data_IF_731682221795
#
_entry.id   IF_731682221795
#
_cell.length_a   1.000
_cell.length_b   1.000
_cell.length_c   1.000
_cell.angle_alpha   90.00
_cell.angle_beta   90.00
_cell.angle_gamma   90.00
#
_symmetry.space_group_name_H-M   'P 1'
#
loop_
_entity.id
_entity.type
_entity.pdbx_description
1 polymer ?
#
# COMPACT_ATOMS: atom_id res chain seq x y z
N UNK A 1 21.06 4.87 9.80
CA UNK A 1 19.58 5.84 9.49
C UNK A 1 19.07 4.95 8.56
N UNK A 2 17.85 4.36 9.21
CA UNK A 2 16.95 3.63 8.00
C UNK A 2 16.33 4.29 6.48
N UNK A 3 16.70 3.13 5.25
CA UNK A 3 15.93 4.76 4.18
C UNK A 3 15.38 3.59 3.16
N UNK A 4 13.61 4.64 3.21
CA UNK A 4 12.71 3.81 2.41
C UNK A 4 13.50 3.96 1.03
N UNK A 5 12.86 2.57 0.18
CA UNK A 5 13.35 3.26 -1.50
C UNK A 5 11.94 2.12 -1.85
N UNK A 6 11.91 3.13 -2.89
CA UNK A 6 10.85 3.05 -4.13
C UNK A 6 11.36 3.09 -5.63
N UNK A 7 10.75 2.15 -6.75
CA UNK A 7 10.79 2.78 -7.77
C UNK A 7 10.04 4.00 -8.03
N UNK A 8 10.54 4.98 -8.80
CA UNK A 8 9.85 6.47 -9.20
C UNK A 8 8.41 5.99 -9.96
N UNK A 9 8.53 5.03 -10.66
CA UNK A 9 7.32 4.39 -11.65
C UNK A 9 6.47 4.04 -10.74
N UNK A 10 6.53 3.28 -9.30
CA UNK A 10 5.84 2.95 -8.19
C UNK A 10 4.80 4.37 -7.75
N UNK A 11 6.12 5.37 -7.33
CA UNK A 11 5.54 6.25 -6.74
C UNK A 11 4.87 7.23 -7.12
N UNK A 12 4.97 7.26 -8.68
CA UNK A 12 4.20 7.94 -9.81
C UNK A 12 2.07 7.23 -9.83
N UNK A 13 3.05 5.86 -9.50
CA UNK A 13 1.17 5.18 -9.82
C UNK A 13 0.19 5.64 -8.48
N UNK A 14 0.92 5.67 -7.55
CA UNK A 14 0.43 5.93 -5.70
C UNK A 14 -0.13 7.36 -6.30
N UNK A 15 0.26 8.50 -6.49
CA UNK A 15 0.23 9.90 -6.62
C UNK A 15 -1.02 9.57 -7.75
N UNK A 16 -0.82 8.98 -9.08
CA UNK A 16 -2.62 9.23 -10.16
C UNK A 16 -3.57 8.59 -8.89
N UNK A 17 -3.41 7.13 -8.58
CA UNK A 17 -4.32 6.83 -7.86
C UNK A 17 -4.55 7.37 -6.43
N UNK A 18 -4.31 7.99 -5.54
CA UNK A 18 -4.65 8.71 -4.79
C UNK A 18 -5.66 10.13 -5.34
N UNK A 19 -5.24 10.84 -6.32
CA UNK A 19 -5.25 11.84 -7.15
C UNK A 19 -6.74 11.16 -8.00
N UNK A 20 -6.98 10.22 -8.39
CA UNK A 20 -8.82 9.68 -8.95
C UNK A 20 -9.55 9.65 -8.16
N UNK A 21 -8.95 8.61 -6.84
CA UNK A 21 -10.24 8.90 -5.91
C UNK A 21 -10.51 10.27 -4.91
N UNK A 22 -9.75 11.12 -5.29
CA UNK A 22 -10.32 11.90 -4.28
C UNK A 22 -11.92 12.90 -4.78
N UNK A 23 -12.97 13.04 -3.50
CA UNK A 23 -12.46 13.64 -2.28
C UNK A 23 -12.34 12.51 -1.66
N UNK A 24 -12.67 11.20 -1.94
CA UNK A 24 -12.86 10.34 -1.05
C UNK A 24 -10.97 9.58 -0.22
N UNK A 25 -10.97 9.98 0.95
CA UNK A 25 -9.31 9.46 1.10
C UNK A 25 -9.36 7.62 0.51
N UNK A 26 -7.82 7.76 -0.38
CA UNK A 26 -7.38 6.55 -0.73
C UNK A 26 -6.66 5.96 -0.03
N UNK A 27 -6.90 4.42 0.26
CA UNK A 27 -6.27 3.34 1.33
C UNK A 27 -5.57 2.22 0.62
N UNK A 28 -4.78 1.96 1.34
CA UNK A 28 -4.30 0.53 0.63
C UNK A 28 -2.86 -0.28 1.72
N UNK A 29 -2.12 -0.78 0.91
CA UNK A 29 -1.15 -1.62 2.22
C UNK A 29 0.16 -1.54 1.38
N UNK A 30 1.05 -1.75 2.18
CA UNK A 30 2.69 -1.49 1.28
C UNK A 30 3.09 -2.50 1.18
N UNK A 31 4.01 -3.35 0.27
CA UNK A 31 4.74 -4.87 0.72
C UNK A 31 5.89 -4.60 0.21
N UNK A 32 7.08 -5.09 0.78
CA UNK A 32 8.08 -5.37 0.23
C UNK A 32 9.04 -6.29 1.21
N UNK A 33 10.77 -5.67 1.37
CA UNK A 33 11.64 -6.33 2.18
C UNK A 33 12.35 -5.24 3.06
N UNK A 34 13.04 -5.38 4.09
CA UNK A 34 13.34 -4.91 5.18
C UNK A 34 14.37 -5.59 5.80
N UNK A 35 15.76 -4.93 5.74
CA UNK A 35 17.62 -5.59 6.15
C UNK A 35 17.90 -4.58 7.23
N UNK A 36 19.36 -4.42 7.27
CA UNK A 36 20.05 -3.25 8.04
C UNK A 36 19.74 -2.09 7.39
N UNK A 37 19.85 -2.16 5.91
CA UNK A 37 20.20 -0.90 5.39
C UNK A 37 18.75 0.09 5.40
N UNK A 38 17.27 -1.22 5.24
CA UNK A 38 16.25 -0.24 5.45
C UNK A 38 15.22 -0.58 4.59
N UNK A 39 14.40 -0.21 4.10
CA UNK A 39 13.06 -0.79 3.54
C UNK A 39 12.89 -0.72 2.23
N UNK A 40 12.94 -1.82 1.73
CA UNK A 40 12.32 -1.65 -0.20
C UNK A 40 11.26 -2.12 -0.43
N UNK A 41 10.56 -0.91 -1.04
CA UNK A 41 8.73 -0.69 -1.38
C UNK A 41 8.88 -1.89 -2.61
N UNK A 42 8.26 -2.67 -2.63
CA UNK A 42 8.33 -3.72 -3.87
C UNK A 42 6.96 -3.52 -4.57
N UNK A 43 6.05 -3.42 -3.64
CA UNK A 43 4.49 -3.93 -4.18
C UNK A 43 3.62 -3.05 -3.68
N UNK A 44 2.40 -2.43 -3.73
CA UNK A 44 1.46 -1.49 -3.45
C UNK A 44 -0.02 -2.60 -3.44
N UNK A 45 -1.04 -2.52 -2.43
CA UNK A 45 -2.06 -3.28 -2.75
C UNK A 45 -3.18 -1.85 -2.76
N UNK A 46 -3.90 -1.69 -3.50
CA UNK A 46 -4.68 -0.65 -3.48
C UNK A 46 -6.31 -1.30 -2.87
N UNK A 47 -6.78 -0.86 -2.22
CA UNK A 47 -8.10 -1.21 -1.12
C UNK A 47 -9.06 -0.59 -1.54
N UNK A 48 -10.33 -1.11 -1.16
CA UNK A 48 -11.28 0.16 -0.86
C UNK A 48 -11.83 0.68 0.27
N UNK A 49 -12.14 1.89 0.03
CA UNK A 49 -12.53 2.63 1.35
C UNK A 49 -13.81 2.36 1.77
N UNK A 50 -14.32 1.31 2.62
CA UNK A 50 -15.52 0.91 2.74
C UNK A 50 -16.55 2.09 3.51
N UNK A 51 -16.31 3.10 3.50
CA UNK A 51 -16.49 4.66 4.61
C UNK A 51 -17.09 5.69 3.15
N UNK A 52 -16.17 5.55 2.19
CA UNK A 52 -15.90 6.26 1.37
C UNK A 52 -16.27 8.13 1.46
N UNK A 53 -15.36 8.30 2.81
CA UNK A 53 -15.20 9.24 3.48
C UNK A 53 -14.28 10.11 3.02
N UNK A 54 -14.03 11.60 3.62
CA UNK A 54 -13.01 12.12 2.79
C UNK A 54 -11.87 12.45 3.46
N UNK A 55 -12.27 12.52 5.23
CA UNK A 55 -11.32 12.30 6.43
C UNK A 55 -11.05 11.14 6.97
N UNK A 56 -11.04 10.23 6.74
CA UNK A 56 -10.84 8.96 7.10
C UNK A 56 -11.17 7.85 6.29
N UNK A 57 -10.87 6.45 6.64
CA UNK A 57 -11.07 5.14 5.87
C UNK A 57 -11.09 3.65 6.63
N UNK A 58 -12.05 3.03 6.36
CA UNK A 58 -11.94 1.67 6.65
C UNK A 58 -11.96 0.74 5.52
N UNK A 59 -10.41 -0.01 5.83
CA UNK A 59 -10.52 -1.13 4.82
C UNK A 59 -11.26 -2.60 4.89
N UNK A 60 -11.56 -2.81 4.09
CA UNK A 60 -12.47 -3.79 3.09
C UNK A 60 -11.52 -5.43 3.87
N UNK A 61 -12.03 -6.30 4.63
CA UNK A 61 -11.21 -7.44 5.55
C UNK A 61 -11.44 -8.27 4.47
N UNK A 62 -11.89 -8.43 3.60
CA UNK A 62 -11.64 -9.48 2.41
C UNK A 62 -10.14 -8.93 1.95
N UNK A 63 -10.60 -7.63 0.99
CA UNK A 63 -9.39 -7.58 0.23
C UNK A 63 -8.17 -7.49 1.41
N UNK A 64 -7.70 -7.01 2.37
CA UNK A 64 -7.01 -6.89 3.35
C UNK A 64 -6.58 -8.50 3.24
N UNK A 65 -6.99 -9.35 3.48
CA UNK A 65 -7.00 -10.63 3.82
C UNK A 65 -6.05 -11.04 2.58
N UNK A 66 -7.01 -10.87 1.63
CA UNK A 66 -5.99 -10.91 0.09
C UNK A 66 -5.05 -10.40 0.15
N UNK A 67 -4.68 -9.28 -0.27
CA UNK A 67 -3.74 -8.86 -0.04
C UNK A 67 -2.21 -9.36 0.71
N UNK A 68 -2.76 -9.62 2.02
CA UNK A 68 -1.81 -10.51 2.88
C UNK A 68 -1.44 -11.53 2.24
N UNK A 69 -2.22 -12.42 2.09
CA UNK A 69 -2.12 -13.62 1.12
C UNK A 69 -1.19 -13.73 0.24
N UNK A 70 -1.37 -12.89 -0.76
CA UNK A 70 -0.64 -12.59 -1.68
C UNK A 70 1.14 -12.23 -1.34
N UNK A 71 1.08 -11.45 -0.45
CA UNK A 71 2.78 -10.97 0.26
C UNK A 71 3.34 -12.35 0.42
N UNK A 72 2.75 -13.12 1.39
CA UNK A 72 3.21 -14.21 1.20
C UNK A 72 3.74 -14.87 0.50
N UNK A 73 2.58 -15.19 -0.80
CA UNK A 73 2.87 -16.00 -1.83
C UNK A 73 3.62 -15.56 -2.02
N UNK A 74 4.12 -14.37 -2.66
CA UNK A 74 5.51 -13.76 -3.40
C UNK A 74 6.98 -13.39 -1.82
N UNK A 75 6.49 -14.00 -0.68
CA UNK A 75 7.99 -13.76 -0.31
C UNK A 75 8.12 -12.24 0.26
N UNK A 76 6.92 -11.36 0.19
CA UNK A 76 7.06 -9.99 0.84
C UNK A 76 6.34 -10.15 2.08
N UNK A 77 6.89 -9.06 2.75
CA UNK A 77 5.98 -8.49 3.96
C UNK A 77 5.38 -7.45 3.86
N UNK A 78 4.36 -7.00 4.83
CA UNK A 78 4.00 -6.15 4.87
C UNK A 78 4.30 -4.67 5.86
N UNK A 79 4.70 -3.60 5.11
CA UNK A 79 5.23 -2.41 5.57
C UNK A 79 5.02 -1.32 6.26
N UNK A 80 3.17 -1.44 5.76
CA UNK A 80 2.47 0.01 6.31
C UNK A 80 0.72 -0.35 5.20
#
# INVERSE_FOLDING_TARGET
MAIIRMKYTLLDEIARYATGHLPEEACGLIAGSEDENGRLIEKVYYLTNVDHAEDHFTLDPKEQLSAIKDMRANGLKPLG
#
